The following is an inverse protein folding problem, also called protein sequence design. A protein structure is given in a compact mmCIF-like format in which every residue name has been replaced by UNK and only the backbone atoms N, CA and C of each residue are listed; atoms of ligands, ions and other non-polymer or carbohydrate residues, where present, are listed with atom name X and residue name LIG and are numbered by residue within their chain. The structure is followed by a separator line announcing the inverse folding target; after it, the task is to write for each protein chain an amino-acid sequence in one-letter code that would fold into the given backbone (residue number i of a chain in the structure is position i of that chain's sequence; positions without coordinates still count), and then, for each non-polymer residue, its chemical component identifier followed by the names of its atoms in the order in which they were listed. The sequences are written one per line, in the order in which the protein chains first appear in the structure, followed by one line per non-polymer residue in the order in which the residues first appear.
data_IF_237283089627
#
_entry.id   IF_237283089627
#
_cell.length_a   1.000
_cell.length_b   1.000
_cell.length_c   1.000
_cell.angle_alpha   90.00
_cell.angle_beta   90.00
_cell.angle_gamma   90.00
#
_symmetry.space_group_name_H-M   'P 1'
#
loop_
_entity.id
_entity.type
_entity.pdbx_description
1 polymer ?
#
# COMPACT_ATOMS: atom_id res chain seq x y z
N UNK A 1 -21.07 -0.75 -27.47
CA UNK A 1 -19.40 0.26 -27.72
C UNK A 1 -18.87 -0.61 -28.22
N UNK A 2 -17.66 -0.95 -29.63
CA UNK A 2 -17.04 -1.44 -30.15
C UNK A 2 -15.83 -1.75 -29.43
N UNK A 3 -15.08 -2.39 -29.51
CA UNK A 3 -13.94 -2.82 -28.45
C UNK A 3 -12.36 -1.97 -29.40
N UNK A 4 -11.57 -1.79 -28.75
CA UNK A 4 -10.18 -0.57 -29.13
C UNK A 4 -10.49 1.03 -29.11
N UNK A 5 -11.59 1.30 -28.80
CA UNK A 5 -11.91 2.60 -28.04
C UNK A 5 -11.01 2.97 -27.04
N UNK A 6 -10.19 4.03 -26.88
CA UNK A 6 -8.96 4.39 -25.49
C UNK A 6 -9.89 4.43 -24.73
N UNK A 7 -11.17 5.08 -24.64
CA UNK A 7 -11.96 5.68 -23.75
C UNK A 7 -12.99 4.83 -23.59
N UNK A 8 -12.96 3.56 -23.74
CA UNK A 8 -14.28 2.65 -23.90
C UNK A 8 -14.45 2.08 -22.30
N UNK A 9 -13.00 2.22 -21.57
CA UNK A 9 -13.32 1.55 -20.16
C UNK A 9 -13.50 2.58 -19.48
N UNK A 10 -13.32 4.11 -19.27
CA UNK A 10 -13.85 5.06 -18.79
C UNK A 10 -15.23 5.17 -18.84
N UNK A 11 -15.94 5.53 -20.10
CA UNK A 11 -17.12 5.08 -19.74
C UNK A 11 -18.11 4.21 -19.30
N UNK A 12 -17.91 3.20 -20.11
CA UNK A 12 -18.45 1.81 -19.41
C UNK A 12 -18.13 1.78 -17.78
N UNK A 13 -16.82 2.38 -16.84
CA UNK A 13 -16.68 2.60 -15.33
C UNK A 13 -18.00 3.45 -15.33
N UNK A 14 -17.91 4.57 -15.73
CA UNK A 14 -18.89 5.57 -14.82
C UNK A 14 -20.21 5.47 -15.07
N UNK A 15 -20.67 4.68 -15.82
CA UNK A 15 -22.40 4.22 -16.48
C UNK A 15 -22.05 3.03 -15.28
N UNK A 16 -21.01 1.91 -14.92
CA UNK A 16 -21.63 1.28 -13.62
C UNK A 16 -21.70 1.56 -12.79
N UNK A 17 -21.38 3.07 -12.29
CA UNK A 17 -21.13 4.18 -11.16
C UNK A 17 -22.39 4.47 -11.06
N UNK A 18 -23.12 4.54 -12.11
CA UNK A 18 -24.57 5.57 -12.08
C UNK A 18 -25.39 4.31 -11.91
N UNK A 19 -25.21 3.02 -12.17
CA UNK A 19 -25.95 1.75 -12.04
C UNK A 19 -26.18 1.33 -10.62
N UNK A 20 -25.06 1.35 -10.36
CA UNK A 20 -24.83 0.88 -8.85
C UNK A 20 -24.94 1.80 -7.90
N UNK A 21 -25.70 3.33 -8.08
CA UNK A 21 -25.69 4.25 -6.71
C UNK A 21 -26.41 4.15 -6.17
N UNK A 22 -26.14 3.89 -4.70
CA UNK A 22 -26.83 3.74 -3.07
C UNK A 22 -26.32 1.93 -3.00
N UNK A 23 -25.62 1.42 -3.50
CA UNK A 23 -25.46 0.10 -3.23
C UNK A 23 -23.71 0.62 -3.12
N UNK A 24 -22.79 1.60 -3.28
CA UNK A 24 -21.52 1.45 -2.70
C UNK A 24 -21.13 0.89 -1.27
N UNK A 25 -22.46 0.43 -0.25
CA UNK A 25 -21.84 0.45 1.22
C UNK A 25 -21.50 -1.44 0.64
N UNK A 26 -21.83 -1.98 -0.45
CA UNK A 26 -21.82 -3.99 -0.22
C UNK A 26 -21.68 -4.04 -1.88
N UNK A 27 -21.48 -3.29 -3.16
CA UNK A 27 -20.88 -3.42 -4.23
C UNK A 27 -20.06 -2.47 -5.05
N UNK A 28 -18.73 -2.90 -5.09
CA UNK A 28 -17.95 -1.88 -6.07
C UNK A 28 -17.33 -2.54 -7.07
N UNK A 29 -17.65 -1.74 -8.21
CA UNK A 29 -17.56 -1.74 -9.66
C UNK A 29 -16.33 -1.16 -9.95
N UNK A 30 -15.85 -2.71 -11.06
CA UNK A 30 -14.23 -2.09 -11.51
C UNK A 30 -14.46 -2.36 -12.85
N UNK A 31 -14.06 -1.38 -13.97
CA UNK A 31 -14.09 -1.54 -15.05
C UNK A 31 -15.31 -2.59 -15.51
N UNK A 32 -15.27 -3.92 -15.85
CA UNK A 32 -16.28 -4.66 -15.97
C UNK A 32 -16.69 -5.49 -15.02
N UNK A 33 -16.16 -5.46 -14.43
CA UNK A 33 -16.06 -6.64 -12.94
C UNK A 33 -17.03 -5.89 -11.84
N UNK A 34 -17.73 -6.64 -10.84
CA UNK A 34 -18.31 -6.17 -9.95
C UNK A 34 -18.19 -6.71 -9.03
N UNK A 35 -17.62 -6.56 -8.09
CA UNK A 35 -17.33 -7.43 -6.69
C UNK A 35 -18.78 -7.24 -5.57
N UNK A 36 -19.37 -7.83 -5.09
CA UNK A 36 -20.49 -7.86 -4.23
C UNK A 36 -20.05 -8.53 -2.85
N UNK A 37 -20.28 -7.95 -1.53
CA UNK A 37 -19.71 -8.75 -0.61
C UNK A 37 -20.54 -8.06 1.02
N UNK A 38 -20.71 -8.98 1.31
CA UNK A 38 -21.62 -9.11 2.88
C UNK A 38 -21.39 -9.84 4.06
N UNK A 39 -21.71 -9.51 5.15
CA UNK A 39 -21.37 -10.25 6.47
C UNK A 39 -22.00 -11.52 6.85
N UNK A 40 -23.31 -11.59 6.09
CA UNK A 40 -24.31 -12.56 6.44
C UNK A 40 -24.92 -13.32 4.85
N UNK A 41 -25.31 -14.42 4.92
CA UNK A 41 -25.52 -15.22 4.04
C UNK A 41 -26.94 -14.54 3.10
N UNK A 42 -28.11 -14.38 4.48
CA UNK A 42 -29.52 -13.63 4.06
C UNK A 42 -28.82 -12.15 3.39
N UNK A 43 -28.38 -11.53 3.80
CA UNK A 43 -27.81 -10.30 3.60
C UNK A 43 -27.47 -10.35 1.78
N UNK A 44 -26.25 -11.42 1.75
CA UNK A 44 -26.08 -11.52 0.53
C UNK A 44 -27.20 -11.81 -0.95
N UNK A 45 -27.83 -12.65 -0.32
CA UNK A 45 -28.87 -13.24 -1.18
C UNK A 45 -29.74 -11.76 -1.58
N UNK A 46 -29.71 -10.83 -0.57
CA UNK A 46 -30.67 -9.52 -0.44
C UNK A 46 -29.60 -8.95 -1.84
N UNK A 47 -28.32 -8.70 -1.46
CA UNK A 47 -27.44 -7.48 -2.08
C UNK A 47 -27.31 -8.07 -3.42
N UNK A 48 -27.30 -9.63 -3.76
CA UNK A 48 -27.12 -10.00 -5.28
C UNK A 48 -28.43 -9.86 -5.84
N UNK A 49 -29.46 -10.12 -5.47
CA UNK A 49 -30.39 -9.75 -6.28
C UNK A 49 -30.86 -8.15 -6.77
N UNK A 50 -30.49 -7.48 -5.44
CA UNK A 50 -30.65 -6.07 -6.06
C UNK A 50 -29.43 -5.73 -7.05
N UNK A 51 -28.25 -6.08 -6.74
CA UNK A 51 -27.35 -5.40 -8.26
C UNK A 51 -28.04 -6.50 -9.28
N UNK A 52 -28.44 -7.53 -9.45
CA UNK A 52 -28.76 -8.00 -10.28
C UNK A 52 -29.87 -7.42 -11.38
N UNK A 53 -30.70 -6.82 -10.24
CA UNK A 53 -32.28 -6.04 -10.67
C UNK A 53 -31.81 -5.03 -11.57
N UNK A 54 -30.94 -4.20 -10.96
CA UNK A 54 -30.38 -3.12 -11.31
C UNK A 54 -29.83 -2.91 -12.68
N UNK A 55 -28.73 -4.39 -12.99
CA UNK A 55 -28.22 -4.57 -13.84
C UNK A 55 -29.08 -4.63 -15.10
N UNK A 56 -30.18 -5.45 -15.12
CA UNK A 56 -31.13 -5.67 -15.99
C UNK A 56 -32.25 -4.40 -16.23
N UNK A 57 -32.40 -3.68 -15.08
CA UNK A 57 -33.55 -2.44 -15.32
C UNK A 57 -32.42 -1.23 -16.10
N UNK A 58 -30.99 -1.86 -16.42
CA UNK A 58 -29.96 -0.66 -17.64
C UNK A 58 -30.15 -1.62 -18.48
N UNK A 59 -30.48 -2.70 -18.86
CA UNK A 59 -30.17 -3.47 -19.73
C UNK A 59 -29.49 -3.91 -20.47
N UNK A 60 -28.24 -3.93 -19.62
CA UNK A 60 -27.16 -4.99 -19.26
C UNK A 60 -27.35 -6.29 -18.91
N UNK A 61 -25.77 -7.14 -19.78
CA UNK A 61 -26.24 -8.42 -19.69
C UNK A 61 -25.24 -9.12 -19.12
N UNK A 62 -25.17 -9.76 -18.25
CA UNK A 62 -23.53 -10.68 -17.78
C UNK A 62 -23.41 -12.54 -18.21
N UNK A 63 -22.41 -12.26 -18.43
CA UNK A 63 -21.72 -13.71 -18.58
C UNK A 63 -21.99 -14.64 -18.03
N UNK A 64 -22.58 -15.59 -17.11
CA UNK A 64 -23.00 -16.45 -16.13
C UNK A 64 -21.36 -17.01 -15.99
N UNK A 65 -20.96 -17.68 -17.13
CA UNK A 65 -20.04 -18.79 -17.10
C UNK A 65 -18.22 -18.06 -16.76
N UNK A 66 -18.42 -16.95 -16.64
CA UNK A 66 -17.71 -15.46 -15.93
C UNK A 66 -17.93 -15.28 -14.36
N UNK A 67 -18.96 -15.41 -13.86
CA UNK A 67 -19.53 -15.26 -12.48
C UNK A 67 -18.75 -16.36 -11.93
N UNK A 68 -18.69 -15.53 -10.12
CA UNK A 68 -18.46 -16.17 -9.37
C UNK A 68 -19.21 -16.20 -7.94
N UNK A 69 -20.43 -17.09 -7.77
CA UNK A 69 -21.33 -16.44 -6.42
C UNK A 69 -20.75 -17.11 -5.02
N UNK A 70 -21.10 -16.17 -3.72
CA UNK A 70 -20.80 -17.02 -2.84
C UNK A 70 -19.90 -17.54 -2.10
N UNK A 71 -18.60 -17.00 -2.92
CA UNK A 71 -17.36 -17.51 -2.56
C UNK A 71 -16.75 -16.86 -0.84
N UNK A 72 -15.64 -18.07 -0.10
CA UNK A 72 -15.70 -16.96 1.20
C UNK A 72 -14.14 -16.02 0.68
N UNK A 73 -14.02 -16.54 -0.33
CA UNK A 73 -12.57 -15.78 -1.08
C UNK A 73 -13.06 -16.09 -2.66
N UNK A 74 -11.94 -14.66 -2.92
CA UNK A 74 -12.68 -14.04 -4.31
C UNK A 74 -11.38 -13.94 -5.21
N UNK A 75 -10.97 -13.83 -6.38
CA UNK A 75 -9.67 -13.05 -6.97
C UNK A 75 -10.31 -12.31 -7.48
N UNK A 76 -9.88 -10.08 -6.91
CA UNK A 76 -10.02 -9.47 -7.44
C UNK A 76 -9.31 -8.16 -7.70
N UNK A 77 -9.00 -7.80 -8.49
CA UNK A 77 -7.88 -6.91 -8.99
C UNK A 77 -6.28 -7.35 -8.81
N UNK A 78 -6.25 -8.70 -9.20
CA UNK A 78 -4.68 -8.97 -8.73
C UNK A 78 -4.54 -10.00 -7.51
N UNK A 79 -5.51 -9.28 -6.53
CA UNK A 79 -5.70 -10.14 -5.20
C UNK A 79 -6.50 -11.13 -4.60
N UNK A 80 -6.37 -12.02 -3.73
CA UNK A 80 -7.54 -12.78 -3.13
C UNK A 80 -7.80 -12.10 -2.37
N UNK A 81 -9.80 -11.68 -2.15
CA UNK A 81 -10.21 -11.19 -0.97
C UNK A 81 -11.28 -11.68 -0.29
N UNK A 82 -11.13 -12.02 0.81
CA UNK A 82 -12.00 -12.58 1.70
C UNK A 82 -11.68 -12.74 3.28
N UNK A 83 -12.82 -13.14 3.98
CA UNK A 83 -12.66 -12.87 5.18
C UNK A 83 -11.91 -12.06 6.38
N UNK A 84 -12.36 -10.82 5.37
CA UNK A 84 -11.85 -9.39 6.20
C UNK A 84 -10.06 -9.35 5.91
N UNK A 85 -9.82 -10.12 5.20
CA UNK A 85 -8.05 -10.24 4.54
C UNK A 85 -8.26 -10.17 3.31
N UNK A 86 -6.89 -9.48 2.81
CA UNK A 86 -6.50 -9.54 1.57
C UNK A 86 -4.85 -10.05 0.83
N UNK A 87 -4.63 -10.55 0.43
CA UNK A 87 -3.49 -11.19 -0.04
C UNK A 87 -2.89 -10.86 -1.41
N UNK A 88 -1.91 -11.45 -2.08
CA UNK A 88 -1.30 -10.84 -3.13
C UNK A 88 -2.17 -12.39 -3.69
N UNK A 89 -2.52 -12.20 -5.67
CA UNK A 89 -3.06 -13.66 -5.97
C UNK A 89 -1.62 -14.03 -6.71
N UNK A 90 -1.59 -15.86 -6.02
CA UNK A 90 -0.62 -16.69 -6.60
C UNK A 90 -0.47 -16.74 -7.86
N UNK A 91 -1.02 -16.33 -9.03
CA UNK A 91 -0.49 -16.01 -10.28
C UNK A 91 0.92 -15.21 -10.67
N UNK A 92 0.74 -13.66 -9.79
CA UNK A 92 1.22 -12.65 -9.80
C UNK A 92 2.57 -12.94 -8.91
N UNK A 93 2.13 -13.52 -8.14
CA UNK A 93 3.36 -14.09 -6.97
C UNK A 93 4.72 -15.29 -7.61
N UNK A 94 3.74 -16.49 -8.19
CA UNK A 94 4.62 -17.06 -9.69
C UNK A 94 5.12 -16.18 -10.31
N UNK A 95 5.05 -15.32 -10.82
CA UNK A 95 5.33 -14.46 -11.87
C UNK A 95 6.47 -13.48 -11.36
N UNK A 96 6.67 -13.16 -10.04
CA UNK A 96 7.88 -12.73 -9.17
C UNK A 96 8.94 -13.62 -8.64
N UNK A 97 8.13 -14.99 -8.51
CA UNK A 97 9.35 -15.94 -8.46
C UNK A 97 10.24 -16.34 -9.24
N UNK A 98 9.49 -16.75 -10.54
CA UNK A 98 10.04 -17.59 -11.70
C UNK A 98 10.93 -16.00 -12.77
N UNK A 99 10.80 -15.22 -11.81
CA UNK A 99 11.75 -13.43 -13.01
C UNK A 99 12.93 -13.96 -13.04
N UNK A 100 13.25 -14.12 -14.07
CA UNK A 100 15.03 -14.42 -14.06
C UNK A 100 15.48 -13.31 -13.64
N UNK A 101 17.04 -13.39 -13.41
CA UNK A 101 17.50 -12.63 -12.23
C UNK A 101 18.04 -11.40 -13.76
N UNK A 102 17.83 -10.28 -13.30
CA UNK A 102 17.13 -9.15 -14.62
C UNK A 102 19.22 -9.01 -14.68
N UNK A 103 19.70 -8.69 -15.90
CA UNK A 103 20.66 -8.50 -16.61
C UNK A 103 20.53 -7.02 -17.41
N UNK A 104 19.40 -6.20 -17.48
CA UNK A 104 19.07 -5.18 -17.90
C UNK A 104 18.33 -4.35 -17.38
N UNK A 105 18.48 -2.86 -17.97
CA UNK A 105 18.00 -1.86 -17.15
C UNK A 105 16.40 -1.86 -17.03
N UNK A 106 15.81 -2.61 -18.26
CA UNK A 106 14.49 -2.98 -18.49
C UNK A 106 13.97 -3.83 -17.80
N UNK A 107 14.50 -4.90 -17.37
CA UNK A 107 14.16 -6.05 -16.92
C UNK A 107 14.52 -5.78 -15.23
N UNK A 108 15.35 -4.99 -14.83
CA UNK A 108 14.96 -4.56 -13.96
C UNK A 108 14.05 -3.55 -13.23
N UNK A 109 13.40 -2.69 -14.62
CA UNK A 109 12.63 -1.37 -14.36
C UNK A 109 11.01 -2.51 -14.48
N UNK A 110 11.04 -3.70 -15.36
CA UNK A 110 9.78 -4.62 -15.17
C UNK A 110 9.72 -5.10 -13.92
N UNK A 111 10.89 -5.65 -13.32
CA UNK A 111 11.03 -6.21 -12.25
C UNK A 111 10.57 -5.44 -11.10
N UNK A 112 10.77 -4.12 -11.14
CA UNK A 112 10.70 -3.02 -9.84
C UNK A 112 8.62 -2.17 -10.02
N UNK A 113 8.85 -2.21 -11.25
CA UNK A 113 7.22 -2.45 -11.70
C UNK A 113 6.34 -3.35 -11.23
N UNK A 114 6.73 -4.74 -10.97
CA UNK A 114 5.96 -5.72 -10.38
C UNK A 114 5.86 -6.14 -9.14
N UNK A 115 6.77 -5.71 -8.35
CA UNK A 115 7.09 -5.43 -7.27
C UNK A 115 7.07 -4.36 -6.62
N UNK A 116 7.02 -2.85 -7.22
CA UNK A 116 5.65 -1.98 -6.83
C UNK A 116 4.64 -1.98 -6.80
N UNK A 117 3.84 -3.09 -7.35
CA UNK A 117 2.28 -3.31 -7.64
C UNK A 117 2.12 -3.81 -6.25
N UNK A 118 2.75 -4.86 -5.99
CA UNK A 118 2.54 -5.42 -4.52
C UNK A 118 3.41 -4.61 -3.36
N UNK A 119 3.86 -3.26 -3.69
CA UNK A 119 4.58 -2.77 -2.57
C UNK A 119 4.16 -2.31 -1.05
N UNK A 120 2.61 -2.36 -0.87
CA UNK A 120 2.14 -2.37 0.04
C UNK A 120 2.12 -4.01 0.97
N UNK A 121 2.32 -4.54 0.32
CA UNK A 121 2.46 -5.97 2.03
C UNK A 121 4.31 -6.08 2.03
N UNK A 122 4.59 -5.14 1.62
CA UNK A 122 6.29 -5.42 2.13
C UNK A 122 6.73 -4.37 2.38
N UNK A 123 7.00 -4.22 3.93
CA UNK A 123 8.13 -3.34 5.03
C UNK A 123 8.71 -2.89 3.91
N UNK A 124 9.18 -1.51 4.06
CA UNK A 124 10.12 -1.00 3.68
C UNK A 124 10.18 -1.78 2.55
N UNK A 125 9.82 -1.47 1.14
CA UNK A 125 10.27 -2.28 -0.10
C UNK A 125 10.96 -0.52 -0.79
N UNK A 126 10.77 0.41 -0.75
CA UNK A 126 11.86 1.35 -1.34
C UNK A 126 13.39 1.31 -1.12
N UNK A 127 13.61 1.03 0.33
CA UNK A 127 14.78 0.84 1.13
C UNK A 127 15.52 -0.16 0.46
N UNK A 128 14.43 -1.49 0.54
CA UNK A 128 15.21 -2.87 -0.22
C UNK A 128 15.22 -2.53 -1.48
N UNK A 129 14.98 -2.00 -2.04
CA UNK A 129 14.73 -2.05 -3.31
C UNK A 129 16.16 -0.75 -3.73
N UNK A 130 16.77 -0.76 -2.98
CA UNK A 130 17.51 1.00 -2.93
C UNK A 130 18.62 0.47 -4.09
N UNK A 131 19.34 -0.61 -3.99
CA UNK A 131 20.32 -0.95 -4.94
C UNK A 131 20.04 -1.48 -6.32
N UNK A 132 18.84 -1.64 -6.46
CA UNK A 132 17.98 -2.40 -7.78
C UNK A 132 18.22 -0.76 -8.43
N UNK A 133 17.06 0.45 -7.86
CA UNK A 133 17.11 1.50 -8.26
C UNK A 133 18.10 2.02 -8.54
N UNK A 134 18.99 2.49 -7.95
CA UNK A 134 20.39 2.86 -7.95
C UNK A 134 21.65 2.45 -9.17
N UNK A 135 21.12 1.81 -9.65
CA UNK A 135 21.41 0.59 -10.94
C UNK A 135 20.72 1.60 -12.16
N UNK A 136 19.75 2.00 -12.17
CA UNK A 136 19.47 2.34 -12.87
C UNK A 136 19.03 4.01 -12.92
N UNK A 137 19.87 4.50 -12.07
CA UNK A 137 20.80 6.53 -12.51
C UNK A 137 21.75 6.28 -13.80
N UNK A 138 21.79 7.51 -14.13
CA UNK A 138 22.47 7.69 -15.13
C UNK A 138 21.92 7.76 -16.68
N UNK A 139 22.77 8.31 -17.32
CA UNK A 139 22.04 8.59 -19.06
C UNK A 139 22.99 7.19 -19.58
N UNK A 140 23.52 6.67 -19.39
CA UNK A 140 23.86 5.30 -19.73
C UNK A 140 23.11 4.47 -20.99
N UNK A 141 23.24 4.81 -22.17
CA UNK A 141 22.36 4.15 -23.25
C UNK A 141 22.74 2.57 -22.86
N UNK A 142 21.43 1.37 -23.07
CA UNK A 142 21.90 -0.17 -23.11
C UNK A 142 22.65 -1.01 -22.24
N UNK A 143 22.31 -2.15 -21.54
CA UNK A 143 23.03 -2.99 -21.25
C UNK A 143 23.96 -3.12 -20.25
N UNK A 144 24.73 -2.28 -19.79
CA UNK A 144 25.83 -2.67 -18.74
C UNK A 144 25.13 -2.22 -17.90
N UNK A 145 24.96 -2.87 -17.28
CA UNK A 145 24.10 -3.19 -15.64
C UNK A 145 25.31 -3.63 -14.50
N UNK A 146 25.55 -2.81 -13.93
CA UNK A 146 26.76 -3.44 -12.71
C UNK A 146 25.66 -3.95 -12.01
N UNK A 147 25.99 -5.23 -12.09
CA UNK A 147 25.56 -6.13 -10.99
C UNK A 147 26.00 -6.07 -9.77
N UNK A 148 25.77 -5.85 -8.72
CA UNK A 148 26.68 -5.72 -7.26
C UNK A 148 26.30 -7.23 -6.59
N UNK A 149 27.14 -7.69 -5.84
CA UNK A 149 26.22 -8.49 -4.59
C UNK A 149 25.01 -8.04 -3.82
N UNK A 150 24.97 -6.50 -3.82
CA UNK A 150 23.89 -5.84 -2.73
C UNK A 150 22.74 -6.17 -3.58
N UNK A 151 22.62 -6.19 -5.37
CA UNK A 151 21.61 -6.38 -6.38
C UNK A 151 21.32 -7.75 -5.97
N UNK A 152 21.72 -8.33 -5.79
CA UNK A 152 21.56 -9.61 -5.78
C UNK A 152 21.05 -9.93 -4.63
N UNK A 153 20.87 -9.42 -3.63
CA UNK A 153 20.77 -9.58 -2.25
C UNK A 153 19.33 -8.90 -1.65
N UNK A 154 19.00 -7.67 -2.56
CA UNK A 154 18.23 -7.18 -2.43
C UNK A 154 16.96 -7.62 -3.72
N UNK A 155 17.17 -8.16 -4.62
CA UNK A 155 16.43 -8.85 -5.36
C UNK A 155 15.80 -10.18 -4.86
N UNK A 156 16.75 -10.80 -4.03
CA UNK A 156 16.12 -12.11 -3.07
C UNK A 156 15.47 -12.25 -2.02
N UNK A 157 15.84 -10.89 -1.36
CA UNK A 157 15.28 -10.11 -0.74
C UNK A 157 13.76 -9.60 -0.63
N UNK A 158 13.36 -9.33 -1.85
CA UNK A 158 12.21 -9.20 -2.59
C UNK A 158 11.42 -10.21 -2.61
N UNK A 159 11.79 -11.14 -3.86
CA UNK A 159 11.35 -11.93 -3.84
C UNK A 159 11.21 -13.02 -2.33
N UNK A 160 11.83 -13.21 -1.41
CA UNK A 160 11.17 -13.72 -0.61
C UNK A 160 9.97 -13.35 0.16
N UNK A 161 10.20 -12.11 0.28
CA UNK A 161 9.28 -11.11 1.28
C UNK A 161 7.92 -11.45 0.08
N UNK A 162 7.85 -11.09 -1.02
CA UNK A 162 6.39 -11.16 -1.81
C UNK A 162 5.81 -12.80 -1.63
N UNK A 163 6.97 -13.80 -1.55
CA UNK A 163 6.54 -14.73 -1.12
C UNK A 163 6.07 -15.51 -0.23
N UNK A 164 6.30 -15.11 1.29
CA UNK A 164 5.72 -15.23 2.36
C UNK A 164 4.52 -15.17 2.60
N UNK A 165 3.38 -14.54 1.47
CA UNK A 165 1.92 -14.62 1.27
C UNK A 165 1.58 -13.57 2.44
N UNK A 166 2.13 -12.45 2.39
CA UNK A 166 1.89 -11.30 3.29
C UNK A 166 0.56 -10.98 3.71
N UNK A 167 -0.42 -11.31 4.36
CA UNK A 167 -1.62 -11.24 4.54
C UNK A 167 -1.72 -9.72 5.70
N UNK A 168 -2.68 -8.76 4.73
CA UNK A 168 -2.78 -7.70 5.21
C UNK A 168 -4.86 -7.43 5.52
N UNK A 169 -5.05 -6.91 6.83
CA UNK A 169 -5.80 -6.93 7.29
C UNK A 169 -6.74 -6.05 6.20
N UNK A 170 -8.57 -5.74 6.01
CA UNK A 170 -9.03 -4.62 5.54
C UNK A 170 -9.13 -4.11 6.43
N UNK A 171 -9.17 -2.73 6.17
CA UNK A 171 -9.63 -1.57 6.73
C UNK A 171 -11.18 -1.85 7.78
N UNK A 172 -11.21 -1.55 9.03
CA UNK A 172 -12.24 -1.08 9.61
C UNK A 172 -12.16 0.56 9.89
N UNK A 173 -13.10 1.26 9.44
CA UNK A 173 -13.57 2.71 9.74
C UNK A 173 -14.06 2.59 10.70
N UNK A 174 -14.61 1.33 11.86
CA UNK A 174 -14.95 1.98 12.94
C UNK A 174 -13.95 1.73 14.08
N UNK A 175 -12.58 1.39 13.40
CA UNK A 175 -11.49 1.34 14.85
C UNK A 175 -10.60 2.17 14.51
N UNK A 176 -9.74 2.50 15.37
CA UNK A 176 -8.90 3.76 15.47
C UNK A 176 -7.45 3.22 14.50
N UNK A 177 -7.19 4.15 14.14
CA UNK A 177 -6.28 3.78 13.20
C UNK A 177 -4.44 4.21 13.72
N UNK A 178 -3.82 3.16 13.74
CA UNK A 178 -1.98 3.68 14.60
C UNK A 178 -1.46 3.41 13.08
N UNK A 179 -0.29 4.66 12.97
CA UNK A 179 0.41 5.25 11.94
C UNK A 179 1.65 4.90 12.51
N UNK A 180 2.28 4.27 12.08
CA UNK A 180 4.05 3.86 12.73
C UNK A 180 4.70 4.11 11.59
N UNK A 181 5.84 4.83 11.72
CA UNK A 181 6.64 5.62 10.65
C UNK A 181 8.08 5.57 11.25
N UNK A 182 9.18 5.20 10.77
CA UNK A 182 10.38 5.36 10.76
C UNK A 182 11.08 5.71 9.78
N UNK A 183 12.34 6.40 9.75
CA UNK A 183 12.97 7.00 8.73
C UNK A 183 14.66 7.31 8.99
N UNK A 184 14.98 6.72 7.86
CA UNK A 184 17.00 6.54 7.89
C UNK A 184 17.11 7.79 6.79
N UNK A 185 18.59 7.39 6.61
CA UNK A 185 19.40 8.37 5.69
C UNK A 185 19.00 7.84 4.32
N UNK A 186 18.12 7.30 3.85
CA UNK A 186 18.16 6.38 2.55
C UNK A 186 16.59 6.41 2.58
N UNK A 187 15.51 6.44 3.27
CA UNK A 187 14.58 6.28 3.02
C UNK A 187 13.78 6.45 4.20
N UNK A 188 12.32 6.26 4.19
CA UNK A 188 11.24 5.95 5.25
C UNK A 188 10.20 5.21 4.90
N UNK A 189 10.13 4.06 6.09
CA UNK A 189 9.14 3.32 5.88
C UNK A 189 8.00 3.93 6.73
N UNK A 190 6.71 3.47 6.40
CA UNK A 190 5.37 3.70 7.34
C UNK A 190 4.27 2.32 7.01
N UNK A 191 3.94 2.25 8.44
CA UNK A 191 2.94 0.86 8.49
C UNK A 191 1.89 1.69 9.14
N UNK A 192 0.56 1.08 8.79
CA UNK A 192 -1.11 1.55 8.68
C UNK A 192 -1.40 0.03 9.22
N UNK A 193 -1.78 0.26 10.63
CA UNK A 193 -2.37 -1.20 11.46
C UNK A 193 -3.81 -0.55 12.13
N UNK A 194 -4.12 -1.47 12.61
CA UNK A 194 -5.40 -1.51 13.18
C UNK A 194 -5.19 -2.87 14.53
N UNK A 195 -5.50 -2.85 15.67
CA UNK A 195 -5.74 -3.30 16.51
C UNK A 195 -6.88 -4.14 16.82
N UNK A 196 -6.77 -5.88 16.68
CA UNK A 196 -7.98 -6.94 17.18
C UNK A 196 -8.67 -6.65 18.32
N UNK A 197 -9.95 -7.42 18.60
CA UNK A 197 -10.53 -7.62 19.97
C UNK A 197 -8.95 -8.19 21.38
N UNK A 198 -8.20 -8.50 20.73
CA UNK A 198 -7.11 -9.23 21.84
C UNK A 198 -5.99 -8.16 21.92
N UNK A 199 -6.38 -6.76 21.24
CA UNK A 199 -5.53 -5.97 21.24
C UNK A 199 -3.87 -5.81 20.48
N UNK A 200 -4.21 -6.81 19.45
CA UNK A 200 -2.93 -7.31 18.59
C UNK A 200 -2.86 -6.01 18.04
N UNK A 201 -1.79 -6.12 17.23
CA UNK A 201 -1.59 -5.06 15.89
C UNK A 201 -1.67 -5.58 14.83
N UNK A 202 -2.79 -5.53 13.83
CA UNK A 202 -2.56 -6.26 12.76
C UNK A 202 -1.93 -4.99 11.14
N UNK A 203 -1.08 -5.34 10.39
CA UNK A 203 -0.95 -4.56 9.12
C UNK A 203 -2.07 -4.33 8.28
N UNK A 204 -2.18 -3.18 7.98
CA UNK A 204 -3.19 -2.74 6.86
C UNK A 204 -2.94 -2.80 5.30
N UNK A 205 -1.73 -1.84 5.47
CA UNK A 205 -0.69 -1.41 4.77
C UNK A 205 0.63 -1.04 4.82
N UNK A 206 1.82 -1.20 3.89
CA UNK A 206 2.92 -0.69 4.02
C UNK A 206 3.30 0.47 3.15
N UNK A 207 3.89 1.51 3.57
CA UNK A 207 4.31 2.40 2.31
C UNK A 207 5.66 2.71 2.70
N UNK A 208 6.55 3.19 1.80
CA UNK A 208 8.01 3.21 1.50
C UNK A 208 8.07 4.58 0.69
N UNK A 209 9.28 5.20 1.36
CA UNK A 209 9.61 6.44 0.10
C UNK A 209 11.28 6.54 0.21
N UNK A 210 12.13 6.81 -0.54
CA UNK A 210 13.23 7.55 -0.54
C UNK A 210 13.30 8.66 -0.22
N UNK A 211 14.37 9.04 0.55
CA UNK A 211 14.67 10.08 1.10
C UNK A 211 16.28 11.08 -0.08
N UNK A 212 15.52 11.68 -0.55
CA UNK A 212 16.39 12.17 -1.69
C UNK A 212 17.27 13.58 -1.29
N UNK A 213 16.78 14.58 -0.06
CA UNK A 213 17.31 15.48 0.63
C UNK A 213 17.76 14.72 2.02
N UNK A 214 18.68 15.59 2.35
CA UNK A 214 18.90 15.84 4.24
C UNK A 214 18.25 16.56 4.49
N UNK A 215 17.19 16.44 5.33
CA UNK A 215 15.99 16.93 5.79
C UNK A 215 16.32 16.79 7.20
N UNK A 216 16.30 18.20 7.75
CA UNK A 216 16.90 18.15 9.59
C UNK A 216 16.28 17.06 9.96
N UNK A 217 14.61 17.01 9.72
CA UNK A 217 13.73 16.69 10.65
C UNK A 217 13.14 15.29 9.34
N UNK A 218 13.86 14.23 9.47
CA UNK A 218 13.09 13.20 8.50
C UNK A 218 12.11 12.77 9.11
N UNK A 219 11.81 12.56 10.23
CA UNK A 219 10.50 11.67 11.28
C UNK A 219 9.71 12.31 11.05
N UNK A 220 9.61 14.06 10.78
CA UNK A 220 8.41 15.13 10.44
C UNK A 220 7.94 14.68 9.36
N UNK A 221 9.03 14.64 8.41
CA UNK A 221 8.86 14.39 6.96
C UNK A 221 8.22 12.90 6.76
N UNK A 222 8.67 12.02 7.07
CA UNK A 222 7.56 10.46 6.77
C UNK A 222 6.50 10.97 7.76
N UNK A 223 5.78 11.31 8.62
CA UNK A 223 4.52 11.98 9.31
C UNK A 223 3.52 12.29 7.98
N UNK A 224 3.81 13.52 7.62
CA UNK A 224 3.44 14.23 6.75
C UNK A 224 3.16 13.18 5.42
N UNK A 225 4.55 12.42 4.94
CA UNK A 225 4.19 11.67 3.97
C UNK A 225 2.71 10.64 3.87
N UNK A 226 3.16 10.10 5.53
CA UNK A 226 1.85 9.11 5.95
C UNK A 226 0.54 9.86 5.68
N UNK A 227 0.36 10.92 6.41
CA UNK A 227 -0.91 11.75 6.20
C UNK A 227 -1.34 12.08 4.80
N UNK A 228 -0.54 12.57 3.90
CA UNK A 228 -0.49 13.18 2.38
C UNK A 228 -1.37 11.96 1.90
N UNK A 229 -0.03 10.54 2.10
CA UNK A 229 -0.51 9.62 1.29
C UNK A 229 -1.83 8.77 1.45
N UNK A 230 -2.19 8.73 2.60
CA UNK A 230 -3.29 7.76 3.78
C UNK A 230 -4.61 8.70 3.76
N UNK A 231 -4.38 9.58 3.29
CA UNK A 231 -5.66 10.97 3.44
C UNK A 231 -7.17 10.49 3.20
N UNK A 232 -7.37 9.69 2.14
CA UNK A 232 -8.23 8.70 1.51
C UNK A 232 -9.00 7.88 3.12
N UNK A 233 -8.02 7.41 4.00
CA UNK A 233 -8.51 6.81 4.76
C UNK A 233 -8.54 7.28 6.44
N UNK A 234 -8.10 8.59 6.40
CA UNK A 234 -7.70 9.05 7.64
C UNK A 234 -8.47 10.76 7.52
N UNK A 235 -9.13 10.94 6.49
CA UNK A 235 -10.02 11.91 6.32
C UNK A 235 -11.12 11.92 7.28
N UNK A 236 -11.66 12.84 7.82
CA UNK A 236 -12.81 12.53 9.07
C UNK A 236 -12.71 11.40 10.34
N UNK A 237 -11.83 10.55 10.42
CA UNK A 237 -10.84 9.64 11.51
C UNK A 237 -10.49 9.86 12.40
N UNK A 238 -10.45 9.53 13.46
CA UNK A 238 -9.21 9.50 14.89
C UNK A 238 -8.35 8.73 14.69
N UNK A 239 -6.94 8.93 14.70
CA UNK A 239 -6.01 8.03 14.70
C UNK A 239 -4.79 8.43 15.53
N UNK A 240 -3.66 7.60 15.86
CA UNK A 240 -3.05 7.60 16.44
C UNK A 240 -1.65 7.73 15.88
N UNK A 241 -0.55 8.26 16.27
CA UNK A 241 0.65 8.09 15.17
C UNK A 241 1.76 7.98 16.18
N UNK A 242 2.40 6.47 16.33
CA UNK A 242 3.39 6.61 17.08
C UNK A 242 4.49 6.51 16.60
N UNK A 243 5.51 6.84 17.34
CA UNK A 243 6.60 7.66 17.15
C UNK A 243 8.34 7.56 18.14
N UNK A 244 9.51 6.88 18.18
CA UNK A 244 10.44 7.04 19.08
C UNK A 244 10.69 8.65 19.24
N UNK A 245 10.23 9.65 18.58
CA UNK A 245 10.77 10.58 18.75
C UNK A 245 9.65 11.75 18.49
N UNK A 246 9.37 12.94 19.44
CA UNK A 246 8.20 13.79 19.05
C UNK A 246 8.19 15.07 17.77
N UNK A 247 8.73 14.50 17.08
CA UNK A 247 8.83 15.43 15.66
C UNK A 247 8.04 16.57 15.67
N UNK A 248 6.99 15.86 16.10
CA UNK A 248 5.60 17.18 15.79
C UNK A 248 5.48 18.05 16.67
N UNK A 249 6.13 18.20 18.29
CA UNK A 249 6.24 19.51 19.09
C UNK A 249 7.53 20.17 18.41
N UNK A 250 8.15 19.76 17.66
CA UNK A 250 9.25 20.53 17.44
C UNK A 250 8.53 21.61 15.93
N UNK A 251 7.77 20.40 15.38
CA UNK A 251 7.08 21.49 14.23
C UNK A 251 6.34 22.34 14.71
N UNK A 252 5.08 22.43 15.53
CA UNK A 252 4.58 23.18 16.28
C UNK A 252 5.02 24.45 16.88
N UNK A 253 6.43 24.25 17.41
CA UNK A 253 7.00 25.67 17.77
C UNK A 253 8.01 26.23 16.72
N UNK A 254 8.32 25.07 15.43
CA UNK A 254 9.11 26.06 14.61
C UNK A 254 7.92 26.47 13.18
N UNK A 255 7.00 26.29 12.99
CA UNK A 255 6.29 26.32 12.00
C UNK A 255 6.06 27.59 11.58
N UNK A 256 6.73 28.81 12.00
CA UNK A 256 6.73 30.30 11.57
C UNK A 256 7.78 30.80 11.36
N UNK A 257 9.13 29.65 12.07
CA UNK A 257 10.55 30.03 11.20
C UNK A 257 10.45 29.36 9.30
N UNK A 258 9.97 28.59 9.02
CA UNK A 258 10.14 28.07 7.54
C UNK A 258 8.72 28.00 6.40
N UNK A 259 8.78 28.54 5.77
CA UNK A 259 7.47 28.10 4.50
C UNK A 259 7.38 27.15 4.75
N UNK A 260 8.43 26.18 4.45
CA UNK A 260 7.97 24.32 4.55
C UNK A 260 7.64 23.70 5.93
N UNK A 261 7.71 24.14 7.09
CA UNK A 261 7.65 23.70 8.12
C UNK A 261 5.78 24.34 8.06
N UNK A 262 5.63 25.54 7.91
CA UNK A 262 3.88 26.11 8.09
C UNK A 262 3.36 25.44 7.22
N UNK A 263 3.60 25.07 5.77
CA UNK A 263 3.25 24.10 4.61
C UNK A 263 2.66 22.69 5.67
N UNK A 264 3.86 22.06 6.06
CA UNK A 264 3.37 20.87 6.88
C UNK A 264 2.23 21.32 7.96
N UNK A 265 2.83 22.03 9.04
CA UNK A 265 1.42 22.46 9.55
C UNK A 265 -0.08 22.43 9.37
N UNK A 266 0.17 23.33 8.46
CA UNK A 266 -1.12 23.53 7.19
C UNK A 266 -2.24 22.26 7.20
N UNK A 267 -1.61 21.17 6.83
CA UNK A 267 -1.51 20.03 5.84
C UNK A 267 -2.11 18.88 7.41
N UNK A 268 -1.22 19.06 8.47
CA UNK A 268 -1.82 18.48 9.75
C UNK A 268 -2.94 18.96 10.10
N UNK A 269 -3.41 20.27 9.93
CA UNK A 269 -4.45 21.25 10.64
C UNK A 269 -5.90 20.27 10.31
N UNK A 270 -6.23 20.16 9.16
CA UNK A 270 -7.48 18.93 9.10
C UNK A 270 -8.17 17.51 10.02
N UNK A 271 -6.89 17.12 10.38
CA UNK A 271 -6.79 15.88 10.87
C UNK A 271 -6.73 15.71 12.26
N UNK A 272 -7.30 14.90 13.05
CA UNK A 272 -7.64 14.67 14.64
C UNK A 272 -6.95 13.07 14.65
N UNK A 273 -5.60 13.58 15.24
CA UNK A 273 -4.57 12.37 15.86
C UNK A 273 -4.26 12.64 17.21
N UNK A 274 -3.39 11.51 17.67
CA UNK A 274 -2.86 11.52 19.15
C UNK A 274 -1.70 11.07 18.84
N UNK A 275 -0.86 11.55 19.58
CA UNK A 275 0.93 11.58 19.36
C UNK A 275 1.26 10.31 20.29
N UNK A 276 2.11 9.11 20.63
CA UNK A 276 2.36 8.02 21.27
C UNK A 276 4.03 8.06 21.39
N UNK A 277 4.28 8.40 22.26
CA UNK A 277 5.65 7.74 22.02
C UNK A 277 6.17 6.57 22.88
N UNK A 278 6.92 5.86 21.43
CA UNK A 278 7.11 4.53 22.01
C UNK A 278 8.75 4.52 21.72
N UNK A 279 9.19 3.81 23.02
CA UNK A 279 10.81 3.78 22.60
C UNK A 279 11.34 2.30 22.00
N UNK A 280 12.23 2.65 20.80
CA UNK A 280 12.67 1.92 20.14
C UNK A 280 12.68 0.53 20.20
N UNK A 281 13.35 -0.03 21.22
CA UNK A 281 13.36 -1.45 21.96
C UNK A 281 11.44 -1.95 21.95
N UNK A 282 10.41 -1.07 21.57
CA UNK A 282 9.14 -1.87 21.72
C UNK A 282 8.75 -1.95 20.00
N UNK A 283 10.01 -1.55 18.97
CA UNK A 283 8.96 -1.56 17.69
C UNK A 283 10.03 -3.02 16.89
N UNK A 284 9.36 -4.41 17.20
CA UNK A 284 9.79 -5.16 16.33
C UNK A 284 9.32 -5.48 15.45
N UNK A 285 8.25 -4.41 15.19
CA UNK A 285 7.49 -3.75 13.94
C UNK A 285 8.30 -3.54 13.13
N UNK A 286 9.11 -2.41 13.59
CA UNK A 286 9.78 -1.22 12.71
C UNK A 286 11.19 -1.24 12.59
N UNK A 287 12.25 -1.99 13.39
CA UNK A 287 13.34 -2.38 13.41
C UNK A 287 13.73 -3.74 12.67
N UNK A 288 14.80 -3.36 11.36
CA UNK A 288 15.50 -4.01 11.04
C UNK A 288 16.70 -3.74 11.24
N UNK A 289 17.13 -3.96 12.19
CA UNK A 289 18.70 -3.70 12.36
C UNK A 289 19.72 -2.97 11.04
N UNK A 290 19.83 -2.08 10.97
CA UNK A 290 20.85 -1.56 10.23
C UNK A 290 22.69 -2.30 11.08
N UNK A 291 23.16 -3.14 10.51
CA UNK A 291 24.33 -3.60 11.14
C UNK A 291 24.89 -2.36 10.45
N UNK A 292 25.67 -1.33 11.23
CA UNK A 292 26.89 -1.05 11.33
C UNK A 292 28.22 -1.00 12.53
N UNK A 293 28.97 -2.23 12.06
CA UNK A 293 30.54 -2.20 12.13
C UNK A 293 31.01 -1.88 13.71
N UNK A 294 31.86 -2.53 14.30
CA UNK A 294 32.93 -2.52 14.84
C UNK A 294 34.03 -2.82 14.56
N UNK A 295 34.58 -1.69 13.21
CA UNK A 295 36.12 -2.32 13.18
C UNK A 295 36.83 -1.95 14.77
N UNK A 296 37.83 -2.76 15.13
CA UNK A 296 38.82 -2.50 16.30
C UNK A 296 39.71 -3.65 15.66
N UNK A 297 40.93 -3.23 15.01
CA UNK A 297 42.08 -2.56 15.65
C UNK A 297 42.98 -3.85 16.49
N UNK A 298 43.16 -4.57 15.67
CA UNK A 298 44.86 -5.12 16.51
C UNK A 298 45.50 -5.99 14.86
#
# INVERSE_FOLDING_TARGET
MPFGLVNAPYFFSKLMAQVLENCEAFAVPYLDDIVIYSKNWEDHLKHIDDVLKRIVDANLTIKPSKCKFAQNHTKYLGHIVGGGVRTPAEAKIKAVLDFPTPSTKTQIRAFLGLAGYYAHYVKNVSLKADPLTHVLKGKVKKENVVWTKGCDQAFKELKSRLTERPVLCAPDYKKEFIIQTDASDVGMGIVMSQRDEKNEKHPILYLSKKIFRRTTDKKCAAIIYAIKKLKYCLDGQNFTIETDHNPLVWLRTNAGSNPRLMKWSLELHPFQYKVIHKAGKKHLNADAKLDKKEEEKE
#
